data_IF_003085325284
#
_entry.id   IF_003085325284
#
_cell.length_a   1.000
_cell.length_b   1.000
_cell.length_c   1.000
_cell.angle_alpha   90.00
_cell.angle_beta   90.00
_cell.angle_gamma   90.00
#
_symmetry.space_group_name_H-M   'P 1'
#
loop_
_entity.id
_entity.type
_entity.pdbx_description
1 polymer ?
#
# COMPACT_ATOMS: atom_id res chain seq x y z
N UNK A 1 14.35 -25.27 10.46
CA UNK A 1 14.81 -23.90 10.91
C UNK A 1 14.15 -23.44 9.78
N UNK A 2 13.70 -22.06 10.00
CA UNK A 2 12.77 -20.89 9.93
C UNK A 2 12.02 -21.18 8.48
N UNK A 3 11.00 -21.43 9.20
CA UNK A 3 9.21 -20.56 7.93
C UNK A 3 8.05 -20.61 9.54
N UNK A 4 8.49 -20.56 10.53
CA UNK A 4 7.09 -19.93 11.61
C UNK A 4 6.60 -18.44 11.38
N UNK A 5 6.32 -18.45 10.17
CA UNK A 5 5.49 -16.94 10.18
C UNK A 5 4.98 -16.59 11.30
N UNK A 6 4.80 -15.86 12.21
CA UNK A 6 3.93 -15.55 13.13
C UNK A 6 2.26 -15.16 12.63
N UNK A 7 2.15 -16.07 12.46
CA UNK A 7 0.32 -16.31 12.00
C UNK A 7 -0.66 -15.74 13.24
N UNK A 8 -0.85 -14.39 13.09
CA UNK A 8 -1.67 -13.90 14.40
C UNK A 8 -2.98 -14.21 13.85
N UNK A 9 -4.11 -14.67 14.70
CA UNK A 9 -5.05 -15.53 14.49
C UNK A 9 -5.71 -13.75 13.38
N UNK A 10 -6.17 -14.33 12.33
CA UNK A 10 -7.36 -12.94 11.86
C UNK A 10 -6.34 -12.25 10.71
N UNK A 11 -5.20 -12.31 10.74
CA UNK A 11 -4.36 -11.18 9.83
C UNK A 11 -4.49 -12.36 8.53
N UNK A 12 -4.77 -12.03 7.43
CA UNK A 12 -4.40 -13.12 6.19
C UNK A 12 -2.74 -12.55 6.05
N UNK A 13 -2.13 -13.85 6.22
CA UNK A 13 -0.93 -14.01 5.45
C UNK A 13 -0.33 -12.77 4.33
N UNK A 14 1.09 -13.06 3.92
CA UNK A 14 1.20 -12.56 2.76
C UNK A 14 0.49 -13.02 1.29
N UNK A 15 0.56 -14.20 0.87
CA UNK A 15 0.02 -14.90 -0.26
C UNK A 15 -1.89 -14.30 0.00
N UNK A 16 -2.03 -14.75 1.08
CA UNK A 16 -3.52 -14.36 1.13
C UNK A 16 -3.80 -13.14 1.13
N UNK A 17 -2.99 -11.85 1.26
CA UNK A 17 -3.31 -10.51 0.78
C UNK A 17 -3.15 -10.28 -0.78
N UNK A 18 -2.24 -11.02 -0.98
CA UNK A 18 -1.85 -10.86 -2.32
C UNK A 18 -2.92 -11.42 -3.42
N UNK A 19 -3.74 -12.16 -2.86
CA UNK A 19 -4.79 -12.93 -3.94
C UNK A 19 -6.10 -11.84 -3.44
N UNK A 20 -6.00 -11.40 -2.69
CA UNK A 20 -7.41 -10.90 -2.31
C UNK A 20 -7.11 -9.50 -2.98
N UNK A 21 -5.54 -8.51 -3.62
CA UNK A 21 -5.33 -7.15 -4.11
C UNK A 21 -5.80 -8.19 -5.51
N UNK A 22 -5.56 -9.18 -5.80
CA UNK A 22 -5.88 -9.58 -7.32
C UNK A 22 -7.05 -9.73 -7.78
N UNK A 23 -7.88 -10.06 -6.66
CA UNK A 23 -9.40 -10.13 -6.90
C UNK A 23 -10.09 -8.83 -7.14
N UNK A 24 -9.16 -8.11 -6.17
CA UNK A 24 -9.60 -6.23 -6.34
C UNK A 24 -9.05 -5.28 -7.56
N UNK A 25 -7.89 -6.01 -8.08
CA UNK A 25 -7.45 -5.38 -9.53
C UNK A 25 -8.13 -6.34 -10.67
N UNK A 26 -8.93 -7.15 -10.51
CA UNK A 26 -9.75 -7.81 -11.51
C UNK A 26 -10.86 -7.28 -11.55
N UNK A 27 -11.81 -6.71 -10.25
CA UNK A 27 -12.81 -5.86 -10.12
C UNK A 27 -13.02 -4.81 -10.94
N UNK A 28 -11.95 -4.25 -10.52
CA UNK A 28 -11.58 -2.50 -10.35
C UNK A 28 -10.61 -1.97 -11.93
N UNK A 29 -9.73 -3.09 -11.80
CA UNK A 29 -8.79 -2.85 -13.20
C UNK A 29 -7.30 -2.14 -12.36
N UNK A 30 -6.13 -2.64 -13.21
CA UNK A 30 -4.80 -2.93 -12.50
C UNK A 30 -4.89 -0.77 -12.59
N UNK A 31 -5.45 -0.03 -13.31
CA UNK A 31 -5.29 1.63 -13.51
C UNK A 31 -6.27 2.42 -12.55
N UNK A 32 -7.53 1.88 -11.90
CA UNK A 32 -8.66 2.34 -10.59
C UNK A 32 -7.79 2.72 -9.48
N UNK A 33 -7.04 2.08 -8.99
CA UNK A 33 -6.60 2.53 -6.99
C UNK A 33 -5.28 3.00 -7.52
N UNK A 34 -4.70 3.34 -8.72
CA UNK A 34 -3.40 3.77 -8.50
C UNK A 34 -3.93 5.82 -8.79
N UNK A 35 -5.09 5.37 -9.75
CA UNK A 35 -5.72 7.14 -10.38
C UNK A 35 -6.27 7.37 -9.36
N UNK A 36 -7.27 6.56 -8.18
CA UNK A 36 -7.90 7.06 -7.23
C UNK A 36 -6.92 7.83 -5.93
N UNK A 37 -5.75 6.88 -5.87
CA UNK A 37 -4.80 7.55 -4.75
C UNK A 37 -4.63 8.33 -5.26
N UNK A 38 -4.27 9.06 -6.71
CA UNK A 38 -3.52 9.97 -7.36
C UNK A 38 -4.47 11.37 -7.18
N UNK A 39 -5.71 11.08 -7.36
CA UNK A 39 -6.91 12.63 -6.90
C UNK A 39 -6.95 12.48 -5.87
N UNK A 40 -7.23 11.39 -5.00
CA UNK A 40 -7.36 11.51 -3.46
C UNK A 40 -6.21 12.38 -2.84
N UNK A 41 -5.07 11.95 -2.94
CA UNK A 41 -3.74 12.57 -2.74
C UNK A 41 -3.66 14.25 -3.10
N UNK A 42 -3.63 14.34 -4.48
CA UNK A 42 -4.36 15.62 -4.62
C UNK A 42 -5.17 16.48 -4.18
N UNK A 43 -6.60 15.70 -3.41
CA UNK A 43 -7.54 16.61 -3.40
C UNK A 43 -6.88 16.93 -1.53
N UNK A 44 -6.58 15.59 -0.74
CA UNK A 44 -6.27 15.46 0.45
C UNK A 44 -4.87 16.85 0.45
N UNK A 45 -3.83 16.93 -0.64
CA UNK A 45 -2.64 17.83 -0.36
C UNK A 45 -3.44 19.31 -0.37
N UNK A 46 -3.75 19.66 -1.13
CA UNK A 46 -4.56 21.05 -1.54
C UNK A 46 -5.37 21.16 0.08
N UNK A 47 -5.79 20.38 0.26
CA UNK A 47 -7.07 20.80 1.13
C UNK A 47 -5.69 20.94 2.71
N UNK A 48 -4.61 20.34 2.76
CA UNK A 48 -4.14 20.49 3.73
C UNK A 48 -3.37 21.79 3.97
N UNK A 49 -3.04 22.12 2.69
CA UNK A 49 -2.53 23.72 2.16
C UNK A 49 -3.65 24.92 2.37
N UNK A 50 -4.41 24.53 1.96
CA UNK A 50 -5.74 25.54 2.63
C UNK A 50 -6.03 25.55 3.77
N UNK A 51 -5.60 24.75 4.71
CA UNK A 51 -6.13 24.74 6.31
C UNK A 51 -5.09 25.04 7.02
N UNK A 52 -3.65 25.18 6.39
CA UNK A 52 -2.12 26.26 6.79
C UNK A 52 -2.59 27.29 6.54
N UNK A 53 -2.81 27.44 5.43
CA UNK A 53 -3.27 29.22 4.92
C UNK A 53 -4.16 29.82 5.68
N UNK A 54 -5.17 29.18 6.26
CA UNK A 54 -6.34 29.61 6.75
C UNK A 54 -5.76 29.87 8.38
N UNK A 55 -5.14 28.69 9.01
CA UNK A 55 -4.24 28.78 10.28
C UNK A 55 -3.82 30.33 10.22
N UNK A 56 -2.53 30.29 9.58
CA UNK A 56 -1.77 31.48 8.99
C UNK A 56 -2.68 32.89 9.04
N UNK A 57 -3.54 32.72 7.89
CA UNK A 57 -4.64 34.29 8.57
C UNK A 57 -5.14 34.02 9.77
N UNK A 58 -5.43 33.67 10.44
CA UNK A 58 -6.62 33.59 11.47
C UNK A 58 -5.54 34.00 12.63
N UNK A 59 -4.30 33.72 12.67
CA UNK A 59 -3.00 33.74 13.28
C UNK A 59 -2.36 34.89 13.17
N UNK A 60 -2.12 35.34 12.22
CA UNK A 60 -2.18 37.35 11.68
C UNK A 60 -3.24 37.60 12.00
N UNK A 61 -4.56 37.57 12.13
CA UNK A 61 -5.27 38.40 12.57
C UNK A 61 -5.36 37.95 14.10
N UNK A 62 -5.19 37.14 14.40
CA UNK A 62 -4.88 37.15 16.34
C UNK A 62 -3.67 37.66 16.86
N UNK A 63 -2.53 38.04 15.97
CA UNK A 63 -1.52 38.55 16.11
C UNK A 63 -0.78 39.41 15.53
N UNK A 64 -1.44 40.56 15.56
CA UNK A 64 -1.14 41.75 15.98
C UNK A 64 -0.16 42.32 17.28
N UNK A 65 0.45 41.49 17.55
CA UNK A 65 1.69 41.12 18.66
C UNK A 65 2.62 39.68 18.09
N UNK A 66 3.54 39.92 17.85
CA UNK A 66 5.26 39.14 17.59
C UNK A 66 5.17 37.71 17.15
N UNK A 67 5.59 37.71 15.84
CA UNK A 67 6.57 37.15 15.15
C UNK A 67 7.24 35.58 15.98
N UNK A 68 7.27 34.52 15.81
CA UNK A 68 8.30 33.51 15.24
C UNK A 68 7.71 32.23 15.00
N UNK A 69 8.66 31.38 14.04
CA UNK A 69 9.29 30.41 13.73
C UNK A 69 8.48 28.80 13.65
N UNK A 70 9.27 28.12 13.26
CA UNK A 70 9.97 27.34 12.77
C UNK A 70 9.75 26.14 11.64
N UNK A 71 11.38 25.77 10.84
CA UNK A 71 11.47 25.03 10.28
C UNK A 71 11.40 23.70 10.25
N UNK A 72 11.00 22.45 9.31
CA UNK A 72 11.51 21.08 9.25
C UNK A 72 11.04 20.68 7.38
N UNK A 73 12.46 19.96 7.58
CA UNK A 73 12.64 19.28 6.33
C UNK A 73 11.77 17.81 6.18
N UNK A 74 11.82 17.50 5.16
CA UNK A 74 12.84 16.22 4.61
C UNK A 74 12.09 15.62 3.79
N UNK A 75 13.53 15.46 3.03
CA UNK A 75 13.67 14.85 1.71
C UNK A 75 13.78 12.62 1.91
N UNK A 76 13.53 12.60 0.43
CA UNK A 76 14.21 11.12 0.10
C UNK A 76 13.64 10.55 -0.90
N UNK A 77 14.23 10.73 -2.27
CA UNK A 77 14.54 10.12 -3.39
C UNK A 77 14.50 8.37 -3.14
N UNK A 78 14.01 7.45 -3.71
CA UNK A 78 14.36 6.22 -3.92
C UNK A 78 13.59 5.60 -5.47
N UNK A 79 15.22 5.42 -6.05
CA UNK A 79 14.17 4.63 -6.93
C UNK A 79 15.49 3.67 -8.06
N UNK A 80 15.68 2.36 -8.41
CA UNK A 80 16.42 1.37 -9.31
C UNK A 80 17.09 1.23 -7.94
N UNK A 81 17.17 -0.11 -7.93
CA UNK A 81 16.92 -1.33 -8.89
C UNK A 81 17.24 -3.02 -8.61
N UNK A 82 16.15 -3.58 -8.60
CA UNK A 82 16.70 -4.90 -8.69
C UNK A 82 15.53 -6.07 -9.59
N UNK A 83 15.73 -6.24 -10.85
CA UNK A 83 15.30 -7.44 -11.39
C UNK A 83 14.89 -8.73 -10.60
N UNK A 84 13.64 -9.36 -11.02
CA UNK A 84 13.51 -10.28 -10.64
C UNK A 84 12.64 -11.43 -11.69
N UNK A 85 13.51 -12.49 -12.00
CA UNK A 85 13.47 -13.53 -13.08
C UNK A 85 12.47 -14.38 -12.76
N UNK A 86 11.63 -15.16 -13.54
CA UNK A 86 10.49 -15.48 -13.56
C UNK A 86 10.57 -17.23 -12.74
N UNK A 87 9.71 -18.14 -12.45
CA UNK A 87 9.91 -19.73 -12.34
C UNK A 87 8.64 -19.73 -12.77
N UNK A 88 7.88 -20.45 -13.90
CA UNK A 88 7.16 -21.34 -14.31
C UNK A 88 6.91 -22.83 -13.94
N UNK A 89 5.89 -23.00 -14.04
CA UNK A 89 4.88 -24.19 -13.06
C UNK A 89 5.27 -25.60 -14.46
N UNK A 90 5.05 -26.72 -13.59
CA UNK A 90 4.91 -28.05 -13.99
C UNK A 90 3.42 -28.58 -13.52
N UNK A 91 2.13 -29.07 -13.52
CA UNK A 91 1.57 -29.63 -12.64
C UNK A 91 1.41 -30.73 -13.62
N UNK A 92 1.24 -31.84 -13.73
CA UNK A 92 0.52 -32.94 -14.40
C UNK A 92 -0.27 -33.84 -13.57
N UNK A 93 -1.72 -34.50 -12.94
CA UNK A 93 -2.24 -34.84 -12.23
C UNK A 93 -2.41 -36.41 -12.65
N UNK A 94 -3.57 -36.79 -12.69
CA UNK A 94 -3.57 -37.72 -11.51
C UNK A 94 -3.94 -39.74 -11.85
N UNK A 95 -4.06 -40.42 -10.86
CA UNK A 95 -4.92 -41.87 -11.24
C UNK A 95 -4.68 -42.38 -10.21
N UNK A 96 -6.52 -42.56 -9.33
CA UNK A 96 -6.34 -43.06 -8.02
C UNK A 96 -6.14 -45.13 -8.54
N UNK A 97 -6.29 -45.67 -6.77
CA UNK A 97 -6.65 -46.71 -6.20
C UNK A 97 -6.48 -48.21 -7.25
N UNK A 98 -6.23 -48.85 -6.40
CA UNK A 98 -7.19 -50.94 -6.27
C UNK A 98 -6.81 -51.32 -5.02
N UNK A 99 -7.68 -51.75 -4.65
CA UNK A 99 -7.36 -52.79 -3.40
C UNK A 99 -7.62 -53.96 -3.66
N UNK A 100 -6.50 -55.16 -3.34
CA UNK A 100 -6.70 -56.47 -3.60
C UNK A 100 -5.50 -57.69 -2.64
N UNK A 101 -5.64 -57.74 -1.72
CA UNK A 101 -5.78 -59.37 -1.13
C UNK A 101 -4.56 -60.08 -1.30
N UNK A 102 -3.83 -59.96 -0.73
CA UNK A 102 -3.55 -61.68 0.06
C UNK A 102 -2.26 -61.45 0.83
#
# INVERSE_FOLDING_TARGET
MLSSVLQIPGIPGGPEVLLLLLLVVLLFGANKIPKLARSSGQAIGEFQKGREQVEQELEEMKEGGTKGSDEDEVATESDTDFETEPQVESETEPSFEDDTEK
#
